data_IF_647142465784
#
_entry.id   IF_647142465784
#
_cell.length_a   1.000
_cell.length_b   1.000
_cell.length_c   1.000
_cell.angle_alpha   90.00
_cell.angle_beta   90.00
_cell.angle_gamma   90.00
#
_symmetry.space_group_name_H-M   'P 1'
#
loop_
_entity.id
_entity.type
_entity.pdbx_description
1 polymer ?
#
# COMPACT_ATOMS: atom_id res chain seq x y z
N UNK A 1 -7.28 -20.52 -7.01
CA UNK A 1 -6.92 -19.79 -5.88
C UNK A 1 -5.63 -18.63 -6.61
N UNK A 2 -5.80 -17.76 -5.37
CA UNK A 2 -4.81 -16.86 -6.20
C UNK A 2 -3.64 -17.08 -5.13
N UNK A 3 -2.23 -17.10 -5.85
CA UNK A 3 -1.32 -17.93 -5.05
C UNK A 3 -0.17 -16.06 -5.22
N UNK A 4 0.13 -16.05 -3.75
CA UNK A 4 0.67 -14.49 -3.57
C UNK A 4 2.47 -15.19 -3.47
N UNK A 5 3.39 -14.51 -4.40
CA UNK A 5 4.49 -14.48 -4.05
C UNK A 5 5.20 -13.94 -2.99
N UNK A 6 5.69 -14.17 -2.03
CA UNK A 6 6.37 -13.32 -1.23
C UNK A 6 7.60 -12.85 -1.62
N UNK A 7 7.92 -11.72 -0.72
CA UNK A 7 9.56 -11.36 -1.54
C UNK A 7 10.67 -12.15 -1.58
N UNK A 8 11.59 -12.40 -2.28
CA UNK A 8 12.29 -13.22 -2.00
C UNK A 8 14.14 -12.35 -1.79
N UNK A 9 14.73 -12.78 -1.01
CA UNK A 9 15.79 -12.43 -0.21
C UNK A 9 16.54 -12.02 -1.29
N UNK A 10 16.79 -12.29 -2.28
CA UNK A 10 17.43 -11.60 -3.47
C UNK A 10 16.75 -10.62 -4.11
N UNK A 11 15.73 -9.99 -3.87
CA UNK A 11 15.36 -8.88 -4.21
C UNK A 11 14.84 -7.88 -3.46
N UNK A 12 15.33 -8.49 -1.75
CA UNK A 12 15.21 -7.10 -0.95
C UNK A 12 16.14 -5.65 -1.34
N UNK A 13 17.43 -5.88 -2.20
CA UNK A 13 17.66 -4.93 -2.43
C UNK A 13 17.23 -3.46 -3.96
N UNK A 14 15.85 -4.50 -3.88
CA UNK A 14 15.14 -3.44 -4.73
C UNK A 14 14.38 -3.19 -4.46
N UNK A 15 13.78 -3.46 -3.24
CA UNK A 15 12.67 -2.60 -2.40
C UNK A 15 12.95 -1.27 -1.60
N UNK A 16 12.28 -0.27 -2.30
CA UNK A 16 12.56 1.17 -1.57
C UNK A 16 11.33 1.92 -0.96
N UNK A 17 11.29 3.02 -0.36
CA UNK A 17 10.18 3.77 0.09
C UNK A 17 9.52 4.05 -0.98
N UNK A 18 8.47 4.03 -0.64
CA UNK A 18 7.40 4.14 -1.55
C UNK A 18 6.85 3.21 -3.19
N UNK A 19 7.91 2.22 -2.28
CA UNK A 19 7.32 0.75 -3.49
C UNK A 19 6.17 0.52 -2.85
N UNK A 20 4.88 -0.11 -3.34
CA UNK A 20 3.99 -0.45 -3.31
C UNK A 20 4.13 -2.22 -3.36
N UNK A 21 3.59 -2.65 -2.42
CA UNK A 21 3.65 -4.15 -2.13
C UNK A 21 2.27 -4.76 -1.52
N UNK A 22 2.24 -6.00 -1.51
CA UNK A 22 0.97 -6.33 -0.79
C UNK A 22 1.26 -7.49 1.08
N UNK A 23 0.68 -6.79 1.53
CA UNK A 23 -0.10 -7.81 3.02
C UNK A 23 -0.18 -8.92 2.47
N UNK A 24 0.04 -10.64 2.57
CA UNK A 24 -0.92 -11.15 1.72
C UNK A 24 -1.48 -11.44 3.36
N UNK A 25 -2.57 -13.02 3.21
CA UNK A 25 -3.59 -13.50 4.24
C UNK A 25 -2.32 -13.59 5.23
N UNK A 26 -2.97 -13.64 5.89
CA UNK A 26 -2.29 -14.23 7.68
C UNK A 26 -2.12 -15.37 7.86
N UNK A 27 -2.12 -16.00 6.98
CA UNK A 27 -1.72 -17.48 7.07
C UNK A 27 -0.87 -18.28 5.70
N UNK A 28 -0.57 -17.04 5.29
CA UNK A 28 0.88 -17.04 4.44
C UNK A 28 1.84 -16.55 4.87
N UNK A 29 1.63 -16.04 5.92
CA UNK A 29 3.09 -15.11 6.84
C UNK A 29 3.60 -16.08 7.00
N UNK A 30 5.31 -15.62 7.12
CA UNK A 30 6.13 -17.09 7.88
C UNK A 30 6.35 -16.98 9.29
N UNK A 31 5.92 -18.57 10.03
CA UNK A 31 5.42 -18.34 10.97
C UNK A 31 7.23 -17.43 12.11
N UNK A 32 6.79 -16.77 13.31
CA UNK A 32 7.94 -16.41 13.99
C UNK A 32 8.58 -15.28 12.80
N UNK A 33 7.63 -14.43 11.91
CA UNK A 33 7.94 -13.15 11.27
C UNK A 33 7.70 -12.01 12.16
N UNK A 34 7.94 -11.11 11.81
CA UNK A 34 7.75 -9.66 12.91
C UNK A 34 6.39 -9.33 12.22
N UNK A 35 5.69 -9.29 12.63
CA UNK A 35 4.40 -7.95 12.40
C UNK A 35 3.79 -7.29 13.27
N UNK A 36 3.73 -5.86 13.45
CA UNK A 36 3.42 -4.96 14.42
C UNK A 36 2.20 -5.63 15.13
N UNK A 37 2.56 -5.70 16.52
CA UNK A 37 1.19 -6.25 17.66
C UNK A 37 -0.04 -5.00 17.26
N UNK A 38 0.08 -4.14 17.13
CA UNK A 38 -1.45 -2.94 16.86
C UNK A 38 -2.13 -3.37 15.17
N UNK A 39 -1.09 -3.77 14.51
CA UNK A 39 -1.63 -4.59 12.94
C UNK A 39 -2.92 -5.74 13.08
N UNK A 40 -3.99 -5.05 13.09
CA UNK A 40 -5.18 -5.70 12.80
C UNK A 40 -5.59 -6.76 12.06
N UNK A 41 -6.38 -7.87 12.67
CA UNK A 41 -6.60 -8.97 11.43
C UNK A 41 -7.32 -8.49 10.01
N UNK A 42 -7.84 -7.75 9.96
CA UNK A 42 -8.62 -6.89 8.74
C UNK A 42 -7.61 -5.89 7.98
N UNK A 43 -6.41 -5.38 8.50
CA UNK A 43 -5.41 -5.35 7.73
C UNK A 43 -4.65 -6.27 6.61
N UNK A 44 -4.34 -7.66 7.15
CA UNK A 44 -3.68 -8.75 6.17
C UNK A 44 -4.82 -8.53 5.20
N UNK A 45 -4.15 -9.23 3.81
CA UNK A 45 -4.94 -9.18 2.35
C UNK A 45 -5.12 -8.35 1.55
N UNK A 46 -4.38 -6.82 1.93
CA UNK A 46 -4.45 -5.45 1.39
C UNK A 46 -3.24 -5.11 0.48
N UNK A 47 -3.19 -4.37 -0.47
CA UNK A 47 -1.70 -3.17 -0.89
C UNK A 47 -1.56 -2.89 0.14
N UNK A 48 0.13 -2.11 0.16
CA UNK A 48 0.18 -1.26 1.38
C UNK A 48 1.43 -0.53 0.30
N UNK A 49 1.92 0.92 0.95
CA UNK A 49 3.21 1.49 0.58
C UNK A 49 4.06 1.56 1.40
N UNK A 50 5.15 1.17 0.84
CA UNK A 50 6.62 1.38 2.39
C UNK A 50 6.95 2.43 2.41
N UNK A 51 6.60 3.16 3.74
CA UNK A 51 6.44 4.44 4.22
C UNK A 51 7.88 4.41 4.22
N UNK A 52 8.98 4.09 5.13
CA UNK A 52 10.25 3.99 4.99
C UNK A 52 11.00 2.56 5.21
N UNK A 53 12.18 2.34 4.84
CA UNK A 53 12.90 0.74 4.54
C UNK A 53 14.32 1.17 5.44
N UNK A 54 15.14 0.44 5.49
CA UNK A 54 16.76 0.39 5.80
C UNK A 54 17.66 0.51 4.41
N UNK A 55 18.40 1.29 4.13
CA UNK A 55 19.50 1.66 3.11
C UNK A 55 19.25 0.64 1.97
N UNK A 56 19.47 0.27 0.49
CA UNK A 56 19.35 -0.64 -0.49
C UNK A 56 20.03 -2.03 0.00
N UNK A 57 21.72 -1.04 0.54
CA UNK A 57 23.19 -2.02 1.23
C UNK A 57 22.75 -2.64 2.39
N UNK A 58 22.15 -2.20 2.97
CA UNK A 58 21.65 -2.97 4.33
C UNK A 58 20.37 -3.33 5.00
N UNK A 59 19.40 -3.61 3.86
CA UNK A 59 18.00 -4.22 3.77
C UNK A 59 18.57 -5.84 3.33
N UNK A 60 17.62 -6.30 4.42
CA UNK A 60 17.88 -7.72 4.42
C UNK A 60 16.39 -8.15 4.46
N UNK A 61 16.22 -9.89 4.21
CA UNK A 61 14.97 -10.21 4.04
C UNK A 61 14.04 -9.72 5.43
N UNK A 62 14.84 -9.94 6.33
CA UNK A 62 14.32 -9.65 8.13
C UNK A 62 14.61 -8.05 8.71
N UNK A 63 14.72 -7.17 7.43
CA UNK A 63 14.71 -6.09 7.80
C UNK A 63 13.37 -4.67 8.30
N UNK A 64 13.32 -4.59 9.43
CA UNK A 64 11.83 -4.21 9.74
C UNK A 64 11.76 -2.32 8.82
N UNK A 65 10.67 -3.17 8.01
CA UNK A 65 9.67 -1.87 7.13
C UNK A 65 9.15 -1.19 7.29
N UNK A 66 8.40 0.24 7.59
CA UNK A 66 7.41 0.68 8.03
C UNK A 66 6.31 0.86 6.70
N UNK A 67 5.00 0.51 7.10
CA UNK A 67 4.19 0.34 5.85
C UNK A 67 2.63 1.08 6.00
N UNK A 68 2.17 1.68 4.98
CA UNK A 68 0.63 2.16 5.20
C UNK A 68 0.13 1.57 4.57
N UNK A 69 -1.05 1.25 4.57
CA UNK A 69 -1.94 0.06 4.48
C UNK A 69 -2.84 0.81 3.64
N UNK A 70 -3.10 0.04 2.33
CA UNK A 70 -4.20 0.35 1.06
C UNK A 70 -5.21 0.08 0.99
N UNK A 71 -6.18 0.35 0.49
CA UNK A 71 -8.08 0.42 0.30
C UNK A 71 -8.37 0.68 -1.09
N UNK A 72 -9.11 0.22 -1.61
CA UNK A 72 -10.15 0.54 -2.82
C UNK A 72 -11.48 0.56 -1.89
N UNK A 73 -11.64 0.46 -1.11
CA UNK A 73 -13.17 0.29 -0.32
C UNK A 73 -13.73 -0.90 -1.10
N UNK A 74 -13.42 -1.82 -1.29
CA UNK A 74 -14.41 -2.92 -2.34
C UNK A 74 -14.84 -2.19 -4.25
N UNK A 75 -13.95 -1.22 -4.33
CA UNK A 75 -14.04 -0.45 -5.78
C UNK A 75 -14.36 0.39 -5.79
N UNK A 76 -15.18 1.01 -4.19
CA UNK A 76 -16.13 2.58 -3.73
C UNK A 76 -14.75 3.42 -3.81
N UNK A 77 -15.32 4.61 -3.92
CA UNK A 77 -14.92 6.08 -3.96
C UNK A 77 -14.97 6.33 -2.22
N UNK A 78 -14.24 6.40 -1.83
CA UNK A 78 -13.59 7.10 -0.46
C UNK A 78 -15.35 7.95 0.13
N UNK A 79 -15.61 8.45 -0.79
CA UNK A 79 -17.12 9.65 -0.91
C UNK A 79 -18.28 8.63 -0.63
N UNK A 80 -17.90 7.54 -1.02
CA UNK A 80 -19.17 6.85 -1.19
C UNK A 80 -19.09 5.79 -0.32
N UNK A 81 -18.40 5.21 0.38
CA UNK A 81 -17.86 4.56 1.04
C UNK A 81 -18.41 5.42 2.44
N UNK A 82 -18.23 6.41 2.32
CA UNK A 82 -18.78 7.16 3.67
C UNK A 82 -19.98 7.39 3.63
N UNK A 83 -21.11 7.98 2.93
CA UNK A 83 -22.19 7.80 3.08
C UNK A 83 -22.56 6.42 2.94
N UNK A 84 -22.98 5.68 2.42
CA UNK A 84 -22.92 4.04 2.96
C UNK A 84 -23.09 4.14 4.39
N UNK A 85 -22.05 4.87 5.43
CA UNK A 85 -22.01 4.50 6.85
C UNK A 85 -22.53 5.99 7.43
N UNK A 86 -23.58 6.72 6.41
CA UNK A 86 -24.46 7.88 6.77
C UNK A 86 -23.26 9.35 7.31
N UNK A 87 -22.13 9.33 6.83
CA UNK A 87 -21.52 10.50 6.78
C UNK A 87 -21.50 10.87 5.37
N UNK A 88 -22.18 12.00 5.39
CA UNK A 88 -21.95 13.12 4.17
C UNK A 88 -21.09 13.73 3.95
N UNK A 89 -20.28 13.96 2.57
CA UNK A 89 -19.47 15.08 2.42
C UNK A 89 -19.48 16.21 0.91
N UNK A 90 -18.74 17.02 0.86
CA UNK A 90 -19.15 17.46 -0.11
C UNK A 90 -18.52 17.14 -1.11
N UNK A 91 -17.18 17.00 -1.17
CA UNK A 91 -16.57 16.35 -1.91
C UNK A 91 -15.62 15.18 -1.82
N UNK A 92 -14.98 14.72 -2.78
CA UNK A 92 -13.79 13.26 -2.76
C UNK A 92 -12.50 13.71 -1.98
N UNK A 93 -12.16 14.88 -1.89
CA UNK A 93 -10.75 15.33 -1.48
C UNK A 93 -11.44 15.29 0.08
N UNK A 94 -12.58 16.13 0.60
CA UNK A 94 -13.08 16.38 1.78
C UNK A 94 -13.18 15.08 2.31
N UNK A 95 -13.85 13.62 1.73
CA UNK A 95 -14.35 12.83 2.59
C UNK A 95 -12.82 11.62 2.41
N UNK A 96 -11.54 11.94 1.97
CA UNK A 96 -10.26 11.10 1.96
C UNK A 96 -10.15 12.44 2.93
N UNK A 97 -9.45 13.38 3.15
CA UNK A 97 -9.20 13.75 3.92
C UNK A 97 -9.50 13.69 5.76
N UNK A 98 -11.12 14.00 5.96
CA UNK A 98 -11.83 13.29 7.17
C UNK A 98 -11.76 11.45 7.07
N UNK A 99 -11.73 10.96 6.56
CA UNK A 99 -11.55 9.22 6.89
C UNK A 99 -9.56 9.03 6.84
N UNK A 100 -8.67 9.91 7.15
CA UNK A 100 -7.49 9.78 7.07
C UNK A 100 -6.60 9.08 5.29
N UNK A 101 -7.26 9.88 4.61
CA UNK A 101 -6.74 8.60 3.44
C UNK A 101 -6.56 9.85 2.32
N UNK A 102 -5.27 9.20 1.33
CA UNK A 102 -4.99 9.94 0.36
C UNK A 102 -5.24 9.38 -0.78
N UNK A 103 -6.12 9.73 -1.69
CA UNK A 103 -6.01 8.61 -2.98
C UNK A 103 -4.64 8.80 -3.78
N UNK A 104 -4.69 7.26 -4.63
CA UNK A 104 -3.61 7.36 -5.33
C UNK A 104 -4.29 7.59 -6.48
N UNK A 105 -2.88 7.83 -7.71
CA UNK A 105 -3.56 7.95 -9.22
C UNK A 105 -3.92 6.21 -10.13
N UNK A 106 -4.79 6.73 -10.08
CA UNK A 106 -5.20 5.18 -11.03
C UNK A 106 -5.20 5.32 -12.77
N UNK A 107 -5.03 3.98 -13.15
CA UNK A 107 -4.51 4.09 -15.10
C UNK A 107 -5.49 4.26 -15.66
N UNK A 108 -6.92 3.69 -15.09
CA UNK A 108 -8.51 4.70 -15.54
C UNK A 108 -8.62 6.42 -15.49
N UNK A 109 -8.02 6.71 -14.68
CA UNK A 109 -8.33 8.37 -13.82
C UNK A 109 -6.83 9.08 -14.00
N UNK A 110 -6.28 9.39 -14.94
CA UNK A 110 -4.62 9.83 -15.23
C UNK A 110 -4.47 10.99 -14.73
N UNK A 111 -5.26 11.56 -15.27
CA UNK A 111 -5.42 13.04 -15.02
C UNK A 111 -6.12 13.65 -13.68
N UNK A 112 -6.13 12.76 -12.73
CA UNK A 112 -6.92 12.84 -11.42
C UNK A 112 -5.92 14.10 -10.57
N UNK A 113 -6.75 15.21 -10.10
CA UNK A 113 -5.99 16.16 -9.50
C UNK A 113 -6.01 15.83 -8.09
N UNK A 114 -4.85 15.67 -7.38
CA UNK A 114 -5.17 15.76 -5.51
C UNK A 114 -5.02 14.32 -5.51
N UNK A 115 -3.67 13.87 -5.97
CA UNK A 115 -4.12 12.15 -6.05
C UNK A 115 -1.63 12.23 -5.71
N UNK A 116 -1.95 10.56 -4.81
CA UNK A 116 -0.68 10.51 -4.63
C UNK A 116 0.18 9.75 -6.41
N UNK A 117 0.98 10.25 -7.04
CA UNK A 117 1.58 10.00 -8.08
C UNK A 117 2.53 8.67 -7.93
N UNK A 118 2.52 8.17 -8.85
CA UNK A 118 3.40 6.85 -9.24
C UNK A 118 4.41 7.07 -10.09
N UNK A 119 5.52 6.35 -9.92
CA UNK A 119 6.71 6.78 -10.79
C UNK A 119 6.24 6.37 -12.21
N UNK A 120 7.17 6.88 -13.51
CA UNK A 120 7.32 6.67 -14.67
C UNK A 120 5.52 6.03 -14.87
N UNK A 121 4.70 7.44 -14.68
CA UNK A 121 4.07 7.92 -15.10
C UNK A 121 2.05 6.67 -15.02
N UNK A 122 2.82 5.29 -14.06
CA UNK A 122 1.95 4.68 -13.68
C UNK A 122 0.68 5.00 -12.73
N UNK A 123 -0.68 3.98 -12.95
CA UNK A 123 -1.58 4.27 -12.39
C UNK A 123 -1.85 2.81 -11.89
N UNK A 124 -2.77 2.48 -10.36
CA UNK A 124 -2.83 1.70 -9.63
C UNK A 124 -4.24 1.35 -10.83
N UNK A 125 -4.09 -0.37 -11.12
CA UNK A 125 -5.18 -0.45 -11.78
C UNK A 125 -6.93 -0.56 -11.62
N UNK A 126 -7.16 -0.63 -10.46
CA UNK A 126 -7.96 -0.47 -9.82
C UNK A 126 -8.93 1.29 -9.92
N UNK A 127 -9.94 1.33 -10.17
CA UNK A 127 -10.54 2.63 -10.63
C UNK A 127 -10.83 3.42 -9.18
N UNK A 128 -10.17 3.09 -7.29
CA UNK A 128 -10.33 3.58 -6.17
C UNK A 128 -9.47 2.79 -5.91
N UNK A 129 -8.37 3.79 -5.47
CA UNK A 129 -7.54 3.15 -4.21
C UNK A 129 -6.70 4.53 -3.69
N UNK A 130 -6.44 4.02 -2.25
CA UNK A 130 -6.03 4.82 -1.20
C UNK A 130 -5.55 4.33 -0.33
N UNK A 131 -4.42 5.06 0.14
CA UNK A 131 -3.50 5.10 1.16
C UNK A 131 -4.06 5.51 2.56
N UNK A 132 -4.01 4.73 3.27
CA UNK A 132 -3.88 5.13 4.86
C UNK A 132 -3.23 6.11 5.53
N UNK A 133 -2.94 7.58 5.86
CA UNK A 133 -2.02 8.24 6.45
C UNK A 133 -2.33 8.12 8.11
N UNK A 134 -3.37 8.04 8.91
CA UNK A 134 -3.53 8.19 10.31
C UNK A 134 -2.45 6.80 10.68
N UNK A 135 -2.15 5.57 10.34
CA UNK A 135 -1.45 4.63 11.05
C UNK A 135 -0.70 3.85 9.96
N UNK A 136 0.62 3.85 10.38
CA UNK A 136 1.64 3.02 9.86
C UNK A 136 2.40 1.74 10.68
N UNK A 137 2.89 0.77 9.77
CA UNK A 137 3.13 -0.49 10.85
C UNK A 137 4.08 -0.94 10.60
N UNK A 138 4.95 -1.49 11.75
CA UNK A 138 6.16 -2.19 11.43
C UNK A 138 6.11 -3.78 10.99
N UNK A 139 6.37 -4.03 10.01
CA UNK A 139 6.75 -5.35 9.45
C UNK A 139 7.98 -5.69 9.13
N UNK A 140 8.38 -7.34 9.14
CA UNK A 140 9.57 -7.39 8.35
C UNK A 140 9.81 -7.27 6.80
N UNK A 141 10.32 -7.70 6.32
CA UNK A 141 10.27 -7.68 5.00
C UNK A 141 9.61 -8.82 4.10
N UNK A 142 10.12 -10.05 4.75
CA UNK A 142 9.66 -11.07 4.70
C UNK A 142 8.09 -11.89 4.53
N UNK A 143 7.37 -10.86 5.30
CA UNK A 143 6.11 -11.19 5.65
C UNK A 143 5.24 -10.25 4.13
N UNK A 144 5.84 -9.87 3.40
CA UNK A 144 5.37 -9.02 2.05
C UNK A 144 5.67 -9.35 0.97
N UNK A 145 4.64 -9.80 0.18
CA UNK A 145 4.24 -10.57 -1.06
C UNK A 145 4.39 -9.50 -2.16
N UNK A 146 4.89 -9.49 -3.94
CA UNK A 146 4.49 -8.79 -4.36
C UNK A 146 2.97 -8.38 -5.04
N UNK A 147 2.77 -6.94 -5.25
CA UNK A 147 1.39 -6.52 -5.89
C UNK A 147 1.57 -6.99 -6.89
N UNK A 148 0.14 -7.20 -7.26
CA UNK A 148 -0.76 -7.65 -8.34
C UNK A 148 -0.15 -9.78 -8.12
N UNK A 149 -0.35 -10.50 -6.87
CA UNK A 149 0.00 -11.55 -6.77
C UNK A 149 1.08 -11.78 -7.57
N UNK A 150 1.93 -11.75 -7.31
CA UNK A 150 3.40 -12.39 -7.86
C UNK A 150 3.83 -11.84 -9.56
N UNK A 151 2.63 -11.60 -9.98
CA UNK A 151 3.21 -10.80 -11.63
C UNK A 151 3.74 -10.16 -12.08
N UNK A 152 4.10 -9.18 -11.19
CA UNK A 152 4.93 -7.95 -11.07
C UNK A 152 5.74 -8.16 -10.37
N UNK A 153 6.67 -7.28 -10.90
CA UNK A 153 8.41 -7.27 -10.53
C UNK A 153 8.42 -6.70 -9.22
N UNK A 154 9.18 -6.85 -8.36
CA UNK A 154 9.60 -5.57 -7.75
C UNK A 154 9.98 -4.37 -8.00
N UNK A 155 8.73 -3.09 -6.82
CA UNK A 155 9.28 -1.93 -7.25
C UNK A 155 7.97 -1.54 -9.09
N UNK A 156 7.91 -2.03 -9.45
CA UNK A 156 6.56 -2.43 -10.55
C UNK A 156 5.96 -1.11 -10.14
N UNK A 157 5.84 -0.73 -8.85
CA UNK A 157 4.61 0.36 -8.70
C UNK A 157 5.06 0.93 -7.30
N UNK A 158 5.64 2.15 -7.93
CA UNK A 158 6.10 2.71 -6.49
C UNK A 158 6.08 4.40 -6.55
N UNK A 159 5.64 4.77 -5.84
CA UNK A 159 5.19 6.39 -5.33
C UNK A 159 6.11 7.23 -5.65
N UNK A 160 5.94 8.20 -6.56
CA UNK A 160 6.99 9.62 -6.27
C UNK A 160 7.87 10.15 -5.34
N UNK A 161 8.80 10.22 -5.23
CA UNK A 161 9.37 11.20 -3.74
C UNK A 161 8.64 12.18 -3.34
N UNK A 162 7.87 12.84 -4.00
CA UNK A 162 7.01 13.75 -3.77
C UNK A 162 5.78 13.80 -2.87
N UNK A 163 5.39 12.75 -3.55
CA UNK A 163 3.92 11.61 -3.31
C UNK A 163 4.23 10.84 -1.60
N UNK A 164 5.54 10.40 -1.44
CA UNK A 164 5.96 9.69 -0.44
C UNK A 164 6.38 10.54 1.23
N UNK A 165 6.80 11.80 0.81
CA UNK A 165 6.50 12.57 1.58
C UNK A 165 5.43 13.25 2.10
N UNK A 166 3.89 13.15 1.50
CA UNK A 166 2.83 13.12 1.86
C UNK A 166 2.24 11.63 3.10
N UNK A 167 2.82 10.80 2.93
CA UNK A 167 3.25 9.97 4.20
C UNK A 167 3.50 9.75 5.68
#
# INVERSE_FOLDING_TARGET
>A
MTTFRLVAAAETPRVLAGTIMFLPPKNIVPKGAYTDPKLLDGAFNHPCAIVSCPSPKEITHTSHVEIAIMTSFHGSTVKAHLASKGIKTSSGALAAERSGHLRVVTASKPLAKDVLKLRDGKGMKRDSCYVGIRRTYSVELRVLALYGFGREEVDAYRLTAHALRKL
#
